data_IF_331865953642
#
_entry.id   IF_331865953642
#
_cell.length_a   1.000
_cell.length_b   1.000
_cell.length_c   1.000
_cell.angle_alpha   90.00
_cell.angle_beta   90.00
_cell.angle_gamma   90.00
#
_symmetry.space_group_name_H-M   'P 1'
#
loop_
_entity.id
_entity.type
_entity.pdbx_description
1 polymer ?
#
# COMPACT_ATOMS: atom_id res chain seq x y z
N UNK A 1 13.25 2.41 9.38
CA UNK A 1 12.72 3.03 8.41
C UNK A 1 11.30 2.57 7.44
N UNK A 2 9.91 2.51 7.53
CA UNK A 2 9.27 1.35 7.48
C UNK A 2 8.55 2.18 5.53
N UNK A 3 8.64 2.12 4.42
CA UNK A 3 7.84 2.94 3.30
C UNK A 3 7.93 1.44 2.25
N UNK A 4 6.74 1.69 1.49
CA UNK A 4 6.74 1.51 0.23
C UNK A 4 6.35 2.28 -0.98
N UNK A 5 7.06 2.02 -2.03
CA UNK A 5 6.76 2.72 -3.34
C UNK A 5 6.21 2.11 -4.08
N UNK A 6 4.95 3.25 -5.01
CA UNK A 6 4.10 2.70 -5.81
C UNK A 6 4.76 2.79 -6.98
N UNK A 7 5.27 2.10 -8.39
CA UNK A 7 5.47 2.82 -9.47
C UNK A 7 5.14 3.54 -10.51
N UNK A 8 4.04 3.13 -10.34
CA UNK A 8 2.64 4.19 -11.14
C UNK A 8 1.68 4.30 -10.67
N UNK A 9 0.76 5.44 -10.97
CA UNK A 9 -0.46 6.13 -10.28
C UNK A 9 -1.78 5.11 -11.25
N UNK A 10 -1.71 5.38 -12.29
CA UNK A 10 -2.50 4.93 -13.61
C UNK A 10 -1.93 3.60 -14.43
N UNK A 11 -2.42 2.81 -14.81
CA UNK A 11 -2.07 2.03 -16.30
C UNK A 11 -1.83 2.89 -17.35
N UNK A 12 -0.56 2.06 -18.06
CA UNK A 12 -0.18 3.22 -19.38
C UNK A 12 -0.27 2.35 -20.54
N UNK A 13 -1.44 2.10 -21.38
CA UNK A 13 -1.23 1.12 -22.83
C UNK A 13 -0.77 -0.04 -22.62
N UNK A 14 0.47 -0.95 -22.68
CA UNK A 14 1.03 -2.17 -22.07
C UNK A 14 0.96 -2.13 -20.66
N UNK A 15 1.76 -1.26 -19.82
CA UNK A 15 2.02 -1.24 -18.50
C UNK A 15 0.92 -1.54 -17.58
N UNK A 16 0.68 -2.36 -17.04
CA UNK A 16 -0.56 -2.14 -16.04
C UNK A 16 0.02 -2.57 -14.76
N UNK A 17 0.94 -1.80 -14.59
CA UNK A 17 1.00 -1.62 -12.78
C UNK A 17 0.17 -0.32 -12.10
N UNK A 18 0.13 0.14 -12.48
CA UNK A 18 -0.66 1.49 -12.24
C UNK A 18 -2.16 1.23 -10.97
N UNK A 19 -2.22 1.94 -9.62
CA UNK A 19 -3.15 2.10 -8.70
C UNK A 19 -4.83 1.71 -9.55
N UNK A 20 -4.59 2.45 -10.30
CA UNK A 20 -6.02 2.85 -11.43
C UNK A 20 -5.80 2.42 -12.45
N UNK A 21 -6.68 2.23 -13.28
CA UNK A 21 -6.62 2.06 -14.86
C UNK A 21 -5.94 3.54 -15.82
N UNK A 22 -6.24 3.12 -17.10
CA UNK A 22 -5.74 4.03 -17.74
C UNK A 22 -6.52 5.12 -18.13
N UNK A 23 -8.10 4.55 -17.70
CA UNK A 23 -9.25 5.64 -17.68
C UNK A 23 -9.04 6.37 -16.07
N UNK A 24 -8.70 5.76 -14.80
CA UNK A 24 -9.13 6.59 -13.97
C UNK A 24 -9.53 6.09 -13.05
N UNK A 25 -10.20 5.02 -13.95
CA UNK A 25 -11.44 4.37 -12.59
C UNK A 25 -10.91 3.12 -12.09
N UNK A 26 -11.26 2.94 -10.83
CA UNK A 26 -10.82 1.83 -9.88
C UNK A 26 -10.23 0.17 -10.12
N UNK A 27 -9.07 0.09 -10.18
CA UNK A 27 -8.64 -0.89 -10.68
C UNK A 27 -8.57 -2.47 -9.40
N UNK A 28 -7.90 -1.74 -7.80
CA UNK A 28 -8.22 -2.16 -6.94
C UNK A 28 -8.83 -1.32 -6.29
N UNK A 29 -9.96 -2.01 -4.91
CA UNK A 29 -10.57 -1.59 -3.69
C UNK A 29 -9.50 -0.38 -3.18
N UNK A 30 -9.66 0.68 -3.75
CA UNK A 30 -8.62 2.03 -2.76
C UNK A 30 -9.02 1.73 -1.25
N UNK A 31 -10.36 1.68 -0.92
CA UNK A 31 -10.43 1.41 0.97
C UNK A 31 -9.72 0.22 1.04
N UNK A 32 -9.60 -0.60 0.80
CA UNK A 32 -8.95 -1.97 1.39
C UNK A 32 -7.58 -1.22 1.13
N UNK A 33 -6.72 -0.90 0.24
CA UNK A 33 -5.43 -0.43 0.18
C UNK A 33 -4.97 0.42 1.52
N UNK A 34 -5.58 1.43 1.01
CA UNK A 34 -5.72 2.76 2.35
C UNK A 34 -5.55 1.97 3.92
N UNK A 35 -6.91 1.25 4.27
CA UNK A 35 -6.45 0.54 5.47
C UNK A 35 -5.39 -0.10 5.85
N UNK A 36 -4.79 -0.74 4.62
CA UNK A 36 -3.72 -1.62 4.86
C UNK A 36 -2.64 -0.76 4.82
N UNK A 37 -2.70 0.52 4.46
CA UNK A 37 -1.21 1.58 4.69
C UNK A 37 -1.59 2.19 5.89
N UNK A 38 -2.34 2.50 5.96
CA UNK A 38 -3.02 3.26 7.92
C UNK A 38 -2.59 1.92 9.02
N UNK A 39 -2.56 1.47 9.01
CA UNK A 39 -2.41 0.05 9.78
C UNK A 39 -1.21 -0.30 10.32
N UNK A 40 -0.46 -0.06 12.09
CA UNK A 40 0.52 -0.29 12.45
C UNK A 40 1.35 -1.66 11.83
N UNK A 41 2.60 -1.88 11.18
CA UNK A 41 3.33 -2.85 10.11
C UNK A 41 3.28 -3.79 11.42
N UNK A 42 3.38 -5.11 11.54
CA UNK A 42 3.28 -5.98 12.02
C UNK A 42 4.79 -6.09 12.91
N UNK A 43 5.75 -5.93 12.06
CA UNK A 43 7.31 -5.67 12.68
C UNK A 43 6.96 -4.43 13.88
N UNK A 44 6.01 -3.16 13.87
CA UNK A 44 5.93 -2.17 14.97
C UNK A 44 5.34 -2.55 16.23
N UNK A 45 4.59 -3.77 16.05
CA UNK A 45 3.71 -4.20 16.81
C UNK A 45 4.25 -5.29 17.73
N UNK A 46 5.59 -6.13 17.24
CA UNK A 46 6.56 -7.35 17.52
C UNK A 46 7.41 -6.55 18.57
N UNK A 47 7.89 -5.23 18.29
CA UNK A 47 9.05 -4.67 18.88
C UNK A 47 8.33 -3.83 20.23
N UNK A 48 7.19 -3.87 20.05
CA UNK A 48 6.05 -3.16 21.42
C UNK A 48 5.87 -4.24 22.71
N UNK A 49 5.62 -5.43 22.17
CA UNK A 49 6.36 -6.46 23.23
C UNK A 49 7.23 -6.74 23.91
N UNK A 50 8.34 -6.59 23.37
CA UNK A 50 9.84 -6.97 23.49
C UNK A 50 10.43 -6.04 24.50
N UNK A 51 10.11 -4.53 24.26
CA UNK A 51 10.44 -3.39 24.98
C UNK A 51 10.38 -3.54 26.42
N UNK A 52 9.04 -4.44 26.96
CA UNK A 52 9.23 -4.15 28.63
C UNK A 52 9.69 -5.21 29.36
N UNK A 53 10.54 -5.98 28.86
CA UNK A 53 11.64 -6.62 29.26
C UNK A 53 12.67 -5.69 29.58
#
# INVERSE_FOLDING_TARGET
>A
MSGYCYTQLTDVFQEQNGVYRFDRTDKLDVDRVRAAQQRPAAIETRLGRDRSR
#
